data_IF_761878103196
#
_entry.id   IF_761878103196
#
_cell.length_a   1.000
_cell.length_b   1.000
_cell.length_c   1.000
_cell.angle_alpha   90.00
_cell.angle_beta   90.00
_cell.angle_gamma   90.00
#
_symmetry.space_group_name_H-M   'P 1'
#
loop_
_entity.id
_entity.type
_entity.pdbx_description
1 polymer ?
#
# COMPACT_ATOMS: atom_id res chain seq x y z
N UNK A 1 -12.31 10.00 -8.97
CA UNK A 1 -11.39 8.99 -9.73
C UNK A 1 -10.37 9.30 -10.51
N UNK A 2 -9.87 10.51 -10.90
CA UNK A 2 -8.29 10.86 -11.52
C UNK A 2 -7.80 10.94 -10.07
N UNK A 3 -7.59 11.20 -9.14
CA UNK A 3 -7.52 11.60 -8.33
C UNK A 3 -5.99 10.87 -7.62
N UNK A 4 -6.41 9.19 -8.00
CA UNK A 4 -6.17 8.12 -7.20
C UNK A 4 -5.46 7.18 -8.25
N UNK A 5 -5.43 7.73 -9.54
CA UNK A 5 -4.58 7.51 -10.19
C UNK A 5 -2.98 8.57 -10.34
N UNK A 6 -3.47 9.45 -10.16
CA UNK A 6 -2.45 10.17 -9.90
C UNK A 6 -1.06 10.32 -8.91
N UNK A 7 -1.73 9.10 -7.44
CA UNK A 7 -0.70 8.89 -6.51
C UNK A 7 0.78 8.48 -7.28
N UNK A 8 0.92 8.41 -8.50
CA UNK A 8 2.73 7.75 -8.97
C UNK A 8 3.34 8.92 -8.98
N UNK A 9 2.64 10.55 -8.86
CA UNK A 9 3.16 11.88 -9.17
C UNK A 9 3.95 12.70 -8.24
N UNK A 10 3.82 11.88 -6.66
CA UNK A 10 4.18 12.07 -5.70
C UNK A 10 5.35 11.07 -5.19
N UNK A 11 6.11 11.15 -6.48
CA UNK A 11 7.53 10.06 -6.03
C UNK A 11 8.78 10.43 -4.89
N UNK A 12 8.26 11.76 -4.75
CA UNK A 12 9.14 12.00 -3.32
C UNK A 12 8.90 11.63 -2.09
N UNK A 13 7.22 11.23 -1.87
CA UNK A 13 7.17 10.87 -0.37
C UNK A 13 7.23 9.76 -0.60
N UNK A 14 7.13 9.07 -2.03
CA UNK A 14 6.81 7.26 -1.69
C UNK A 14 8.96 7.30 -1.53
N UNK A 15 9.49 7.26 -2.22
CA UNK A 15 10.87 7.54 -1.94
C UNK A 15 11.12 7.95 -0.55
N UNK A 16 10.75 8.97 0.13
CA UNK A 16 11.11 9.15 1.48
C UNK A 16 10.73 8.08 2.62
N UNK A 17 9.54 7.33 2.01
CA UNK A 17 8.99 5.94 2.85
C UNK A 17 9.40 4.73 2.34
N UNK A 18 10.71 4.75 1.64
CA UNK A 18 11.51 3.63 1.13
C UNK A 18 10.88 2.48 -0.15
N UNK A 19 9.63 3.17 -0.58
CA UNK A 19 8.97 3.10 -1.43
C UNK A 19 9.31 3.20 -3.08
N UNK A 20 9.30 1.77 -3.74
CA UNK A 20 9.53 2.25 -5.47
C UNK A 20 8.56 2.16 -6.25
N UNK A 21 8.18 2.50 -7.44
CA UNK A 21 7.36 1.99 -8.37
C UNK A 21 7.04 0.92 -8.65
N UNK A 22 6.04 0.06 -8.79
CA UNK A 22 5.57 -1.23 -8.62
C UNK A 22 4.99 -1.26 -9.60
N UNK A 23 4.82 -2.29 -10.65
CA UNK A 23 3.91 -2.82 -11.90
C UNK A 23 3.81 -4.10 -12.08
N UNK A 24 3.09 -4.64 -12.09
CA UNK A 24 2.46 -6.41 -12.51
C UNK A 24 1.09 -6.49 -12.86
N UNK A 25 1.29 -7.28 -13.98
CA UNK A 25 -0.32 -7.87 -14.88
C UNK A 25 -1.46 -6.70 -15.01
N UNK A 26 -0.89 -5.61 -15.39
CA UNK A 26 -1.72 -4.20 -16.00
C UNK A 26 -2.08 -3.17 -14.08
N UNK A 27 -1.92 -4.25 -12.86
CA UNK A 27 -1.79 -3.48 -11.91
C UNK A 27 -0.88 -2.46 -11.49
N UNK A 28 -0.84 -1.09 -11.02
CA UNK A 28 0.25 -0.43 -10.56
C UNK A 28 -0.02 -0.21 -9.46
N UNK A 29 1.20 0.53 -8.57
CA UNK A 29 1.53 0.97 -7.25
C UNK A 29 2.35 1.72 -6.86
N UNK A 30 3.16 0.72 -5.70
CA UNK A 30 4.70 1.16 -5.11
C UNK A 30 4.62 -0.17 -4.32
N UNK A 31 5.91 -0.11 -4.24
CA UNK A 31 6.20 -1.56 -3.62
C UNK A 31 7.52 -0.76 -2.22
N UNK A 32 7.46 -1.56 -0.90
CA UNK A 32 8.48 -1.74 -0.21
C UNK A 32 8.72 -3.18 0.64
N UNK A 33 10.16 -3.16 0.97
CA UNK A 33 10.43 -4.48 1.56
C UNK A 33 10.95 -3.62 3.28
N UNK A 34 10.17 -3.96 4.34
CA UNK A 34 10.45 -3.24 5.78
C UNK A 34 10.86 -4.80 6.76
N UNK A 35 11.88 -4.10 7.17
CA UNK A 35 12.39 -5.07 8.59
C UNK A 35 11.80 -4.53 9.93
N UNK A 36 10.91 -5.55 10.70
CA UNK A 36 10.54 -5.64 11.83
C UNK A 36 11.78 -6.32 12.69
N UNK A 37 11.93 -5.31 13.62
CA UNK A 37 12.79 -5.98 14.68
C UNK A 37 12.19 -5.79 15.97
N UNK A 38 11.87 -6.83 16.58
CA UNK A 38 11.50 -7.06 17.86
C UNK A 38 12.55 -6.99 18.98
N UNK A 39 12.70 -5.93 19.97
CA UNK A 39 14.05 -5.87 20.49
C UNK A 39 13.09 -5.93 21.98
N UNK A 40 14.33 -6.76 23.01
CA UNK A 40 13.86 -6.88 24.45
C UNK A 40 15.02 -6.37 25.00
N UNK A 41 15.15 -6.41 26.91
CA UNK A 41 16.24 -5.77 27.37
C UNK A 41 17.59 -6.54 27.52
N UNK A 42 17.62 -7.43 26.88
CA UNK A 42 18.50 -8.54 26.52
C UNK A 42 19.08 -8.70 24.98
N UNK A 43 18.16 -7.70 24.10
CA UNK A 43 18.80 -7.43 22.27
C UNK A 43 17.59 -7.49 21.71
N UNK A 44 17.79 -7.65 20.48
CA UNK A 44 17.06 -8.23 19.26
C UNK A 44 16.77 -9.85 19.39
N UNK A 45 15.33 -9.66 19.45
CA UNK A 45 14.07 -11.52 19.51
C UNK A 45 14.14 -11.96 18.36
N UNK A 46 13.79 -10.92 17.90
CA UNK A 46 13.06 -11.52 16.59
C UNK A 46 13.51 -10.95 15.24
N UNK A 47 13.86 -10.27 14.14
CA UNK A 47 13.90 -9.92 12.84
C UNK A 47 13.10 -10.42 11.80
N UNK A 48 12.19 -10.51 11.27
CA UNK A 48 11.62 -10.68 10.07
C UNK A 48 10.80 -9.31 8.84
N UNK A 49 10.97 -9.95 7.82
CA UNK A 49 10.35 -9.20 6.62
C UNK A 49 8.67 -8.85 6.88
N UNK A 50 8.30 -7.97 6.00
CA UNK A 50 7.19 -7.48 5.26
C UNK A 50 6.93 -7.04 3.88
N UNK A 51 6.76 -7.45 2.74
CA UNK A 51 6.42 -6.68 1.41
C UNK A 51 5.31 -6.18 1.39
N UNK A 52 5.25 -4.80 1.76
CA UNK A 52 4.06 -3.64 1.61
C UNK A 52 4.00 -2.99 0.10
N UNK A 53 2.81 -3.30 -0.50
CA UNK A 53 2.11 -3.03 -1.83
C UNK A 53 0.76 -1.93 -1.49
N UNK A 54 1.30 -0.99 -2.06
CA UNK A 54 0.13 0.29 -2.31
C UNK A 54 -0.49 0.32 -3.78
N UNK A 55 -1.28 -0.36 -4.20
CA UNK A 55 -2.03 -0.71 -5.33
C UNK A 55 -3.52 0.53 -5.77
N UNK A 56 -2.99 1.21 -6.68
CA UNK A 56 -4.11 2.28 -7.23
C UNK A 56 -4.60 2.22 -8.67
N UNK A 57 -3.76 1.35 -9.48
CA UNK A 57 -4.36 1.03 -10.82
C UNK A 57 -4.75 -0.68 -10.72
N UNK A 58 -5.99 -0.82 -10.87
CA UNK A 58 -6.36 -2.06 -10.68
C UNK A 58 -7.34 -2.80 -10.77
N UNK A 59 -7.96 -3.30 -11.34
CA UNK A 59 -9.52 -4.09 -11.86
C UNK A 59 -10.11 -4.84 -10.43
N UNK A 60 -10.74 -4.06 -9.53
CA UNK A 60 -11.13 -4.30 -8.29
C UNK A 60 -10.81 -5.69 -7.74
N UNK A 61 -11.84 -6.75 -7.49
CA UNK A 61 -11.86 -8.22 -6.53
C UNK A 61 -11.28 -8.86 -7.79
N UNK A 62 -11.69 -8.58 -8.94
CA UNK A 62 -10.34 -9.98 -10.00
C UNK A 62 -9.33 -9.25 -9.37
N UNK A 63 -8.30 -8.26 -9.71
CA UNK A 63 -7.03 -8.76 -9.39
C UNK A 63 -6.38 -9.09 -7.83
N UNK A 64 -7.81 -8.64 -7.24
CA UNK A 64 -7.25 -8.64 -5.62
C UNK A 64 -7.38 -10.30 -5.17
N UNK A 65 -8.14 -11.16 -6.34
CA UNK A 65 -7.97 -12.49 -5.74
C UNK A 65 -7.49 -12.94 -6.58
N UNK A 66 -6.73 -12.49 -7.68
CA UNK A 66 -5.60 -13.27 -8.65
C UNK A 66 -4.15 -12.45 -7.89
N UNK A 67 -4.04 -11.90 -6.79
CA UNK A 67 -3.00 -12.04 -5.96
C UNK A 67 -3.15 -12.63 -4.96
N UNK A 68 -3.80 -13.29 -4.75
CA UNK A 68 -4.54 -14.02 -3.53
C UNK A 68 -4.19 -15.54 -3.94
N UNK A 69 -4.14 -15.67 -5.69
CA UNK A 69 -4.00 -17.19 -6.04
C UNK A 69 -2.55 -17.32 -6.20
N UNK A 70 -1.44 -16.48 -6.97
CA UNK A 70 -0.75 -16.41 -7.67
C UNK A 70 0.48 -16.16 -6.42
N UNK A 71 0.01 -15.34 -5.27
CA UNK A 71 1.43 -15.21 -4.53
C UNK A 71 2.16 -16.24 -4.08
N UNK A 72 3.39 -16.39 -3.52
CA UNK A 72 4.17 -17.60 -3.23
C UNK A 72 4.78 -17.12 -1.91
N UNK A 73 5.23 -18.15 -0.90
CA UNK A 73 6.29 -17.75 0.42
C UNK A 73 7.17 -17.27 -0.19
N UNK A 74 7.77 -16.74 0.51
CA UNK A 74 9.03 -15.85 0.23
C UNK A 74 10.00 -16.44 1.41
N UNK A 75 11.66 -16.66 1.33
CA UNK A 75 12.19 -16.64 2.37
C UNK A 75 12.49 -15.42 3.17
N UNK A 76 12.15 -15.79 4.91
CA UNK A 76 12.56 -14.54 5.90
C UNK A 76 11.92 -13.57 5.93
N UNK A 77 10.82 -13.74 4.74
CA UNK A 77 9.22 -13.07 4.85
C UNK A 77 7.74 -13.42 5.49
N UNK A 78 7.72 -12.91 6.68
CA UNK A 78 6.25 -13.06 7.59
C UNK A 78 5.10 -12.41 6.72
N UNK A 79 5.02 -11.86 6.00
CA UNK A 79 3.46 -11.42 5.59
C UNK A 79 3.94 -10.05 4.27
N UNK A 80 3.30 -10.80 3.02
CA UNK A 80 3.00 -9.93 2.54
C UNK A 80 1.79 -8.89 1.91
N UNK A 81 1.66 -7.99 2.36
CA UNK A 81 0.46 -6.43 2.52
C UNK A 81 0.31 -6.14 1.31
N UNK A 82 -1.11 -6.38 0.96
CA UNK A 82 -1.63 -5.80 -0.57
C UNK A 82 -2.39 -4.92 0.19
N UNK A 83 -2.21 -3.38 -0.17
CA UNK A 83 -3.83 -2.25 0.14
C UNK A 83 -4.28 -1.95 -1.23
N UNK A 84 -5.22 -2.51 -1.91
CA UNK A 84 -5.53 -1.89 -2.94
C UNK A 84 -6.63 -0.16 -2.42
N UNK A 85 -6.57 1.05 -3.33
CA UNK A 85 -6.35 1.98 -2.52
C UNK A 85 -7.79 2.10 -3.69
N UNK A 86 -8.98 2.05 -3.28
CA UNK A 86 -10.64 2.10 -4.12
C UNK A 86 -10.81 3.74 -3.89
N UNK A 87 -11.58 4.06 -4.63
CA UNK A 87 -12.35 5.56 -4.96
C UNK A 87 -13.54 5.66 -4.09
N UNK A 88 -14.31 4.34 -4.04
CA UNK A 88 -15.52 4.51 -2.91
C UNK A 88 -15.32 2.94 -2.13
N UNK A 89 -15.74 3.26 -0.99
CA UNK A 89 -16.07 2.01 -0.34
C UNK A 89 -16.62 0.50 -0.68
N UNK A 90 -15.91 -0.72 -1.07
CA UNK A 90 -16.40 -1.69 -1.88
C UNK A 90 -17.28 -2.73 -0.95
N UNK A 91 -17.32 -2.02 1.00
CA UNK A 91 -17.42 -3.12 1.81
C UNK A 91 -16.63 -4.15 1.74
N UNK A 92 -15.71 -4.72 1.05
CA UNK A 92 -14.93 -5.93 0.94
C UNK A 92 -14.00 -6.37 2.02
N UNK A 93 -13.76 -7.25 3.20
CA UNK A 93 -13.15 -7.99 4.39
C UNK A 93 -11.81 -7.88 3.71
N UNK A 94 -11.16 -7.73 4.90
CA UNK A 94 -9.58 -8.08 4.17
C UNK A 94 -9.62 -9.80 4.01
N UNK A 95 -8.84 -9.97 3.19
CA UNK A 95 -8.96 -11.24 3.12
C UNK A 95 -7.07 -11.88 3.12
N UNK A 96 -7.08 -13.42 4.30
CA UNK A 96 -6.13 -13.47 4.89
C UNK A 96 -5.32 -14.53 4.06
N UNK A 97 -4.47 -15.42 3.34
CA UNK A 97 -3.82 -16.94 3.30
C UNK A 97 -2.96 -16.49 3.87
N UNK A 98 -2.84 -18.13 4.90
CA UNK A 98 -1.90 -18.61 4.88
C UNK A 98 -0.63 -19.48 4.38
N UNK A 99 0.60 -19.35 4.35
CA UNK A 99 1.27 -20.62 3.78
C UNK A 99 2.07 -21.10 4.99
N UNK A 100 1.70 -22.65 4.19
CA UNK A 100 2.13 -23.84 4.97
C UNK A 100 1.26 -23.66 6.51
N UNK A 101 0.26 -23.56 6.69
CA UNK A 101 -0.17 -23.50 8.11
C UNK A 101 0.28 -21.94 8.72
N UNK A 102 0.86 -21.00 8.04
CA UNK A 102 1.67 -19.82 8.56
C UNK A 102 2.62 -20.08 8.67
N UNK A 103 3.65 -21.71 9.01
CA UNK A 103 5.06 -21.63 8.75
C UNK A 103 5.83 -20.97 7.81
N UNK A 104 5.25 -20.36 6.59
CA UNK A 104 5.83 -19.62 5.56
C UNK A 104 5.66 -18.04 5.37
N UNK A 105 4.34 -17.84 6.51
CA UNK A 105 4.47 -16.38 6.23
C UNK A 105 2.70 -16.18 5.50
N UNK A 106 2.57 -15.51 4.99
CA UNK A 106 0.95 -14.95 4.86
C UNK A 106 1.25 -14.08 3.90
N UNK A 107 -0.35 -13.83 3.14
CA UNK A 107 -0.45 -12.84 1.98
C UNK A 107 -2.00 -12.12 2.69
N UNK A 108 -1.75 -11.22 3.07
CA UNK A 108 -2.72 -10.16 2.83
C UNK A 108 -3.53 -9.09 2.48
N UNK A 109 -4.55 -9.02 1.80
CA UNK A 109 -5.17 -8.42 1.20
C UNK A 109 -6.04 -7.25 1.20
N UNK A 110 -5.85 -6.10 1.36
CA UNK A 110 -6.87 -4.97 2.30
C UNK A 110 -7.11 -4.12 0.99
N UNK A 111 -8.35 -3.62 1.43
CA UNK A 111 -9.14 -2.53 0.90
C UNK A 111 -9.07 -1.51 1.87
N UNK A 112 -8.63 0.12 0.89
CA UNK A 112 -8.70 1.35 1.59
C UNK A 112 -9.41 2.47 0.74
N UNK A 113 -10.39 2.99 1.26
CA UNK A 113 -11.08 4.39 0.37
C UNK A 113 -10.08 5.07 1.49
N UNK A 114 -9.44 6.71 0.65
CA UNK A 114 -9.22 7.43 1.55
C UNK A 114 -10.05 8.19 2.25
N UNK A 115 -9.80 9.27 3.77
CA UNK A 115 -10.52 9.54 4.39
C UNK A 115 -11.28 8.31 4.93
N UNK A 116 -11.77 7.71 4.87
CA UNK A 116 -12.33 6.44 5.28
C UNK A 116 -11.67 5.96 6.41
N UNK A 117 -12.68 4.94 7.34
CA UNK A 117 -11.69 3.92 8.34
C UNK A 117 -11.00 3.18 7.68
N UNK A 118 -9.77 2.67 8.44
CA UNK A 118 -8.77 1.89 8.42
C UNK A 118 -8.54 0.44 9.72
N UNK A 119 -8.01 -0.24 8.87
CA UNK A 119 -8.07 -1.65 10.07
C UNK A 119 -6.36 -1.21 10.89
N UNK A 120 -6.18 -1.84 12.10
CA UNK A 120 -5.10 -2.01 12.78
C UNK A 120 -4.22 -2.50 11.86
N UNK A 121 -4.24 -2.81 11.01
CA UNK A 121 -3.16 -3.94 10.70
C UNK A 121 -2.98 -2.98 9.39
N UNK A 122 -3.28 -2.14 9.02
CA UNK A 122 -3.25 -0.87 7.75
C UNK A 122 -2.66 0.15 8.32
N UNK A 123 -2.73 0.49 9.67
CA UNK A 123 -2.54 1.90 10.00
C UNK A 123 -1.26 2.40 10.02
N UNK A 124 -0.20 1.86 9.37
CA UNK A 124 1.28 2.28 8.66
C UNK A 124 1.08 2.65 7.19
N UNK A 125 -0.05 2.26 6.94
CA UNK A 125 0.19 2.28 5.20
C UNK A 125 -0.92 3.38 4.67
N UNK A 126 -2.45 3.02 5.47
CA UNK A 126 -3.42 3.94 4.72
C UNK A 126 -3.34 5.25 4.77
N UNK A 127 -2.16 6.03 6.67
CA UNK A 127 -2.20 7.89 6.14
C UNK A 127 -1.54 8.15 5.02
N UNK A 128 -0.25 7.26 4.51
CA UNK A 128 0.30 7.89 3.45
C UNK A 128 -0.39 7.82 2.47
N UNK A 129 -1.17 6.63 1.84
CA UNK A 129 -1.86 7.33 0.80
C UNK A 129 -2.87 8.78 0.94
N UNK A 130 -3.80 8.88 2.12
CA UNK A 130 -4.06 10.39 2.27
C UNK A 130 -2.93 11.42 2.32
N UNK A 131 -1.75 11.42 2.69
CA UNK A 131 -0.85 12.20 2.94
C UNK A 131 -0.24 12.81 0.79
N UNK A 132 -0.33 11.30 0.52
CA UNK A 132 -0.44 11.63 -1.11
C UNK A 132 -1.33 12.18 -2.12
N UNK A 133 -2.53 11.99 -1.43
CA UNK A 133 -4.00 13.22 -1.79
C UNK A 133 -3.54 14.42 -1.84
N UNK A 134 -3.37 14.52 -0.33
CA UNK A 134 -3.26 15.66 -0.06
C UNK A 134 -2.06 16.55 -0.48
N UNK A 135 -0.93 15.94 -0.87
CA UNK A 135 0.22 16.71 -1.37
C UNK A 135 -0.63 16.93 -2.80
N UNK A 136 -1.20 16.08 -3.87
CA UNK A 136 -1.82 16.44 -5.06
C UNK A 136 -2.27 17.50 -5.03
N UNK A 137 -3.11 17.24 -4.16
CA UNK A 137 -4.02 18.59 -3.86
C UNK A 137 -3.78 20.30 -3.78
N UNK A 138 -2.26 19.98 -2.89
CA UNK A 138 -1.81 21.29 -2.91
C UNK A 138 -1.28 21.37 -3.98
N UNK A 139 -0.31 20.74 -4.89
CA UNK A 139 0.10 20.85 -6.02
C UNK A 139 -0.37 22.08 -7.03
N UNK A 140 -2.00 21.15 -7.21
CA UNK A 140 -3.00 21.73 -7.82
C UNK A 140 -3.25 22.80 -8.23
N UNK A 141 -3.59 23.12 -6.73
CA UNK A 141 -4.22 24.17 -6.21
C UNK A 141 -2.88 25.56 -6.40
N UNK A 142 -1.67 25.04 -6.25
CA UNK A 142 -0.25 26.01 -6.50
C UNK A 142 -0.38 26.44 -8.38
N UNK A 143 -0.32 25.25 -8.86
CA UNK A 143 -0.86 25.38 -9.90
C UNK A 143 -1.76 26.59 -10.76
N UNK A 144 -2.66 26.30 -10.02
CA UNK A 144 -3.95 27.35 -10.69
C UNK A 144 -3.94 28.96 -10.54
N UNK A 145 -3.18 29.10 -9.43
CA UNK A 145 -3.02 30.49 -8.90
C UNK A 145 -2.04 31.50 -9.50
N UNK A 146 -1.99 31.11 -10.79
CA UNK A 146 -1.26 32.45 -12.12
C UNK A 146 -2.09 32.90 -13.23
N UNK A 147 -2.62 33.91 -12.81
CA UNK A 147 -3.26 34.98 -13.69
C UNK A 147 -3.26 36.26 -12.92
N UNK A 148 -2.50 37.23 -12.86
CA UNK A 148 -2.45 38.80 -12.60
C UNK A 148 -3.71 39.21 -13.65
N UNK A 149 -4.55 39.53 -13.73
CA UNK A 149 -5.49 40.66 -14.59
C UNK A 149 -4.62 42.09 -14.63
N UNK A 150 -4.20 42.20 -16.12
CA UNK A 150 -3.63 43.67 -16.32
C UNK A 150 -4.72 44.00 -17.07
#
# INVERSE_FOLDING_TARGET
MTEISDLGLVSDLWEYWGFSPWNSEGMKGVYRRVTFVKSALIGEVCRYYADDYIIWSHNGKADRQRILKSCRPKPDLMTQRYLFVEGAESGEKCAIRSFLFGFRGYAEVHSFTPGGRFEKRIKDLAPLVDKALELLRSRKNESGGGAPEK
#
